data_IF_345987885244
#
_entry.id   IF_345987885244
#
_cell.length_a   1.000
_cell.length_b   1.000
_cell.length_c   1.000
_cell.angle_alpha   90.00
_cell.angle_beta   90.00
_cell.angle_gamma   90.00
#
_symmetry.space_group_name_H-M   'P 1'
#
loop_
_entity.id
_entity.type
_entity.pdbx_description
1 polymer ?
#
# COMPACT_ATOMS: atom_id res chain seq x y z
N UNK A 1 -4.10 13.49 15.51
CA UNK A 1 -4.88 13.15 14.28
C UNK A 1 -4.63 11.85 13.75
N UNK A 2 -5.13 11.01 13.69
CA UNK A 2 -4.95 9.44 12.90
C UNK A 2 -4.73 9.78 11.70
N UNK A 3 -4.00 8.85 11.04
CA UNK A 3 -3.71 8.55 9.63
C UNK A 3 -5.45 8.33 8.94
N UNK A 4 -6.48 7.42 9.65
CA UNK A 4 -7.27 6.72 9.37
C UNK A 4 -8.31 8.00 9.64
N UNK A 5 -7.76 9.23 9.88
CA UNK A 5 -9.28 10.17 9.95
C UNK A 5 -9.64 10.93 8.95
N UNK A 6 -8.32 11.22 7.76
CA UNK A 6 -8.12 11.68 7.16
C UNK A 6 -7.58 11.10 5.50
N UNK A 7 -7.12 9.54 5.71
CA UNK A 7 -6.59 8.97 4.63
C UNK A 7 -7.41 7.50 4.43
N UNK A 8 -8.36 7.84 3.68
CA UNK A 8 -9.42 6.74 3.19
C UNK A 8 -8.92 5.81 2.07
N UNK A 9 -8.88 4.62 2.12
CA UNK A 9 -8.20 3.91 0.83
C UNK A 9 -9.81 2.62 0.74
N UNK A 10 -10.07 2.65 -0.71
CA UNK A 10 -11.11 1.83 -0.88
C UNK A 10 -11.02 0.92 -2.04
N UNK A 11 -11.51 0.42 -2.57
CA UNK A 11 -11.32 -1.01 -3.95
C UNK A 11 -12.06 -1.25 -4.26
N UNK A 12 -12.58 -1.77 -5.72
CA UNK A 12 -13.13 -2.60 -6.01
C UNK A 12 -12.54 -3.48 -6.81
N UNK A 13 -13.37 -4.86 -7.60
CA UNK A 13 -12.40 -5.39 -8.49
C UNK A 13 -11.73 -5.23 -9.70
N UNK A 14 -12.04 -3.62 -10.12
CA UNK A 14 -11.23 -2.67 -11.25
C UNK A 14 -10.21 -2.12 -10.36
N UNK A 15 -10.18 -1.45 -9.71
CA UNK A 15 -9.18 -0.24 -9.31
C UNK A 15 -9.46 0.36 -8.05
N UNK A 16 -8.12 0.70 -7.52
CA UNK A 16 -8.24 1.33 -6.43
C UNK A 16 -8.80 3.04 -6.15
N UNK A 17 -8.88 3.24 -4.87
CA UNK A 17 -9.08 4.61 -4.77
C UNK A 17 -8.65 4.74 -3.55
N UNK A 18 -7.77 5.59 -3.48
CA UNK A 18 -7.50 6.30 -2.80
C UNK A 18 -7.97 8.08 -2.08
N UNK A 19 -8.22 8.78 -1.31
CA UNK A 19 -8.80 10.11 -0.92
C UNK A 19 -7.80 10.61 0.39
N UNK A 20 -7.90 11.72 0.51
CA UNK A 20 -7.03 12.05 1.98
C UNK A 20 -7.32 13.75 1.96
N UNK A 21 -7.93 14.10 2.61
CA UNK A 21 -8.15 15.55 3.16
C UNK A 21 -7.92 15.49 4.61
N UNK A 22 -6.47 15.74 4.53
CA UNK A 22 -5.64 16.69 5.80
C UNK A 22 -5.99 17.62 5.95
N UNK A 23 -5.86 18.17 7.56
CA UNK A 23 -6.45 19.39 7.77
C UNK A 23 -5.92 20.69 7.51
N UNK A 24 -4.34 20.39 7.14
CA UNK A 24 -3.88 21.66 6.62
C UNK A 24 -3.16 21.96 5.21
N UNK A 25 -4.03 20.85 4.75
CA UNK A 25 -3.69 20.96 2.80
C UNK A 25 -4.48 20.55 2.06
N UNK A 26 -4.83 21.29 0.63
CA UNK A 26 -5.60 20.76 0.19
C UNK A 26 -5.93 19.36 0.00
N UNK A 27 -7.39 18.30 0.01
CA UNK A 27 -7.36 17.30 -0.26
C UNK A 27 -7.32 16.84 -1.66
N UNK A 28 -6.88 15.83 -1.63
CA UNK A 28 -6.60 14.88 -2.70
C UNK A 28 -7.30 13.50 -3.08
N UNK A 29 -7.05 12.92 -4.41
CA UNK A 29 -8.01 12.09 -4.87
C UNK A 29 -7.61 11.26 -5.74
N UNK A 30 -6.71 10.00 -5.62
CA UNK A 30 -5.83 9.31 -6.78
C UNK A 30 -6.57 8.19 -6.77
N UNK A 31 -6.84 7.32 -7.95
CA UNK A 31 -7.19 5.82 -8.06
C UNK A 31 -6.03 5.29 -9.46
N UNK A 32 -6.01 4.14 -9.08
CA UNK A 32 -5.20 3.25 -9.74
C UNK A 32 -6.11 1.37 -10.16
N UNK A 33 -5.35 0.83 -11.87
CA UNK A 33 -6.46 0.17 -11.90
C UNK A 33 -4.97 -1.42 -11.21
N UNK A 34 -6.39 -2.21 -10.76
CA UNK A 34 -5.34 -3.42 -10.37
C UNK A 34 -3.99 -4.16 -11.31
N UNK A 35 -5.03 -3.70 -12.85
CA UNK A 35 -3.88 -4.27 -13.58
C UNK A 35 -3.14 -3.69 -14.51
N UNK A 36 -2.87 -2.50 -13.97
CA UNK A 36 -1.89 -1.16 -13.77
C UNK A 36 -0.65 -1.89 -12.81
N UNK A 37 -0.86 -2.25 -11.86
CA UNK A 37 0.60 -3.02 -10.65
C UNK A 37 1.28 -3.82 -11.20
N UNK A 38 2.68 -2.94 -11.23
CA UNK A 38 3.64 -4.04 -12.06
C UNK A 38 4.68 -4.65 -10.71
N UNK A 39 4.46 -3.67 -9.68
CA UNK A 39 5.28 -3.94 -8.60
C UNK A 39 4.47 -3.75 -6.91
N UNK A 40 4.48 -4.42 -6.23
CA UNK A 40 4.29 -3.89 -4.63
C UNK A 40 5.37 -4.13 -3.94
N UNK A 41 5.50 -3.38 -3.18
CA UNK A 41 6.79 -3.62 -2.10
C UNK A 41 5.99 -3.28 -0.90
N UNK A 42 6.24 -3.61 0.40
CA UNK A 42 5.72 -3.86 1.71
C UNK A 42 7.18 -3.64 3.04
N UNK A 43 7.13 -2.06 3.60
CA UNK A 43 7.89 -1.91 4.30
C UNK A 43 7.06 -1.71 6.11
N UNK A 44 8.05 -2.19 6.81
CA UNK A 44 7.70 -2.74 8.26
C UNK A 44 8.19 -1.28 8.72
N UNK A 45 7.33 -0.68 9.59
CA UNK A 45 7.17 0.73 9.84
C UNK A 45 8.03 0.18 11.50
N UNK A 46 9.10 1.14 11.61
CA UNK A 46 9.67 1.29 13.13
C UNK A 46 8.53 1.31 14.06
N UNK A 47 8.84 1.46 15.47
CA UNK A 47 8.36 2.63 17.13
C UNK A 47 7.78 3.32 16.31
N UNK A 48 8.08 4.28 15.46
CA UNK A 48 7.93 5.43 15.05
C UNK A 48 7.19 5.55 13.30
N UNK A 49 7.33 4.58 12.59
CA UNK A 49 6.24 4.54 11.89
C UNK A 49 5.54 3.29 11.43
N UNK A 50 4.47 3.64 10.66
CA UNK A 50 3.52 2.74 9.98
C UNK A 50 4.08 1.88 9.07
N UNK A 51 3.32 0.54 9.17
CA UNK A 51 3.85 -0.65 8.16
C UNK A 51 3.20 0.31 6.45
N UNK A 52 4.17 0.35 5.46
CA UNK A 52 4.09 0.87 4.38
C UNK A 52 3.93 0.33 3.04
N UNK A 53 2.74 0.33 2.46
CA UNK A 53 2.42 -0.20 0.89
C UNK A 53 3.02 0.41 -0.39
N UNK A 54 3.72 -0.18 -1.11
CA UNK A 54 4.46 0.90 -2.30
C UNK A 54 3.91 0.31 -3.27
N UNK A 55 2.86 0.62 -3.82
CA UNK A 55 2.16 0.17 -4.99
C UNK A 55 2.69 0.86 -6.62
N UNK A 56 3.25 -0.04 -7.69
CA UNK A 56 4.28 0.89 -8.37
C UNK A 56 2.86 0.35 -9.56
N UNK A 57 3.11 1.02 -10.66
CA UNK A 57 2.31 1.23 -11.80
C UNK A 57 2.74 1.65 -13.12
N UNK A 58 2.05 1.35 -13.97
CA UNK A 58 2.38 1.91 -15.19
C UNK A 58 2.09 3.11 -15.57
N UNK A 59 1.19 3.58 -15.04
CA UNK A 59 1.05 4.96 -15.06
C UNK A 59 1.56 5.64 -15.14
N UNK A 60 2.98 5.85 -14.15
CA UNK A 60 3.54 6.91 -13.61
C UNK A 60 5.15 6.32 -12.75
N UNK A 61 6.32 7.01 -12.96
CA UNK A 61 7.10 6.26 -12.28
C UNK A 61 6.79 6.42 -10.80
N UNK A 62 6.29 7.25 -9.93
CA UNK A 62 6.27 7.55 -8.93
C UNK A 62 5.32 6.36 -7.58
N UNK A 63 5.69 5.91 -7.06
CA UNK A 63 4.57 4.58 -6.28
C UNK A 63 3.69 5.45 -5.48
N UNK A 64 2.19 4.37 -5.43
CA UNK A 64 1.10 5.22 -4.26
C UNK A 64 2.15 4.71 -2.95
N UNK A 65 1.20 5.13 -2.15
CA UNK A 65 1.68 5.36 -0.97
C UNK A 65 0.80 4.92 0.18
N UNK A 66 0.54 3.49 0.24
CA UNK A 66 -0.60 3.44 1.63
C UNK A 66 0.05 2.82 2.82
N UNK A 67 -0.04 3.70 3.56
CA UNK A 67 -0.06 3.37 5.04
C UNK A 67 -1.04 2.22 5.47
N UNK A 68 -0.67 1.16 6.46
CA UNK A 68 -1.78 0.14 6.51
C UNK A 68 -2.88 0.46 7.94
N UNK A 69 -2.43 1.87 8.76
CA UNK A 69 -2.68 2.64 9.38
C UNK A 69 -3.95 3.16 8.67
N UNK A 70 -3.84 3.47 7.58
CA UNK A 70 -5.19 4.41 6.77
C UNK A 70 -6.44 3.64 7.01
N UNK A 71 -8.26 4.10 6.77
CA UNK A 71 -8.78 3.27 6.74
C UNK A 71 -9.06 2.79 5.27
N UNK A 72 -9.09 1.73 5.16
CA UNK A 72 -9.01 0.61 4.71
C UNK A 72 -7.71 -0.08 4.40
N UNK A 73 -6.87 0.76 4.43
CA UNK A 73 -5.32 0.19 4.36
C UNK A 73 -4.95 -1.47 4.32
N UNK A 74 -5.19 -1.77 5.73
CA UNK A 74 -5.42 -3.23 6.19
C UNK A 74 -6.09 -4.24 5.15
N UNK A 75 -7.30 -3.58 4.88
CA UNK A 75 -8.29 -4.53 3.57
C UNK A 75 -7.36 -4.27 2.38
N UNK A 76 -6.79 -3.29 2.01
CA UNK A 76 -6.28 -3.45 0.70
C UNK A 76 -5.17 -4.09 0.47
N UNK A 77 -4.17 -4.64 1.86
CA UNK A 77 -3.16 -5.12 1.68
C UNK A 77 -3.70 -6.80 1.96
N UNK A 78 -4.93 -7.12 2.50
CA UNK A 78 -5.03 -8.44 2.34
C UNK A 78 -5.63 -8.82 1.05
N UNK A 79 -6.13 -7.82 0.18
CA UNK A 79 -6.36 -8.12 -1.01
C UNK A 79 -5.20 -7.95 -1.97
N UNK A 80 -4.56 -7.27 -1.91
CA UNK A 80 -2.85 -7.74 -2.22
C UNK A 80 -2.37 -9.11 -2.66
N UNK A 81 -2.66 -9.63 -1.17
CA UNK A 81 -2.07 -11.02 -1.47
C UNK A 81 -2.94 -11.74 -1.81
N UNK A 82 -4.51 -11.78 -1.36
CA UNK A 82 -5.31 -12.61 -1.85
C UNK A 82 -5.38 -12.08 -3.73
N UNK A 83 -5.10 -11.63 -4.50
CA UNK A 83 -5.26 -11.27 -5.63
C UNK A 83 -3.61 -12.12 -6.25
N UNK A 84 -2.70 -12.57 -5.23
CA UNK A 84 -1.25 -12.73 -5.66
C UNK A 84 -0.08 -11.88 -6.04
N UNK A 85 -0.48 -10.72 -5.86
CA UNK A 85 0.21 -9.28 -6.44
C UNK A 85 1.37 -9.38 -5.67
N UNK A 86 1.59 -10.25 -4.12
CA UNK A 86 2.35 -9.79 -3.37
C UNK A 86 2.92 -11.64 -2.60
N UNK A 87 3.90 -12.03 -2.71
CA UNK A 87 4.21 -13.42 -2.09
C UNK A 87 3.82 -13.30 -0.17
N UNK A 88 2.83 -14.17 -0.22
CA UNK A 88 2.17 -14.65 1.22
C UNK A 88 3.48 -14.94 2.37
N UNK A 89 4.12 -15.69 1.75
CA UNK A 89 5.03 -16.47 2.89
C UNK A 89 5.94 -15.64 3.02
N UNK A 90 6.43 -14.59 1.93
CA UNK A 90 7.23 -13.68 2.79
C UNK A 90 5.90 -12.44 2.99
N UNK A 91 4.95 -12.39 3.25
CA UNK A 91 4.16 -11.42 3.40
C UNK A 91 4.29 -11.42 5.60
N UNK A 92 3.86 -13.15 5.78
CA UNK A 92 4.24 -13.78 6.90
C UNK A 92 5.66 -13.09 7.47
N UNK A 93 6.50 -13.71 6.42
CA UNK A 93 7.69 -13.52 7.03
C UNK A 93 7.91 -11.63 7.52
N UNK A 94 7.69 -10.95 6.59
CA UNK A 94 7.50 -9.47 7.35
C UNK A 94 6.79 -8.90 8.47
N UNK A 95 5.61 -9.68 8.53
CA UNK A 95 4.89 -9.80 9.56
C UNK A 95 5.54 -9.71 11.43
N UNK A 96 6.76 -10.89 10.90
CA UNK A 96 7.72 -11.21 12.02
C UNK A 96 8.75 -10.77 11.93
N UNK A 97 9.09 -10.22 11.43
CA UNK A 97 10.26 -9.03 11.30
C UNK A 97 9.97 -7.84 12.18
N UNK A 98 11.06 -7.04 12.77
CA UNK A 98 10.82 -5.58 13.44
C UNK A 98 10.83 -4.67 12.84
N UNK A 99 11.92 -5.03 11.41
CA UNK A 99 12.27 -4.23 10.62
C UNK A 99 12.43 -5.02 9.58
N UNK A 100 11.86 -4.40 8.34
CA UNK A 100 12.23 -5.07 6.37
C UNK A 100 11.32 -4.31 5.47
N UNK A 101 12.18 -4.69 4.63
CA UNK A 101 11.75 -4.01 3.07
C UNK A 101 11.40 -5.17 2.29
N UNK A 102 10.62 -5.56 1.45
CA UNK A 102 10.52 -6.96 0.71
C UNK A 102 9.56 -6.45 -0.57
N UNK A 103 10.03 -6.38 -1.81
CA UNK A 103 9.18 -6.47 -3.15
C UNK A 103 8.69 -7.03 -3.86
N UNK A 104 7.64 -7.70 -4.82
CA UNK A 104 7.10 -8.23 -5.40
C UNK A 104 6.73 -7.57 -6.76
N UNK A 105 7.46 -8.12 -8.13
CA UNK A 105 8.61 -9.14 -8.16
C UNK A 105 9.98 -8.52 -7.58
N UNK A 106 10.69 -9.35 -7.07
CA UNK A 106 11.87 -8.63 -6.86
C UNK A 106 12.59 -7.80 -8.16
N UNK A 107 13.25 -7.00 -7.60
CA UNK A 107 14.52 -6.15 -8.68
C UNK A 107 15.62 -7.54 -9.43
N UNK A 108 14.65 -7.89 -10.57
CA UNK A 108 16.02 -8.90 -11.02
C UNK A 108 17.44 -7.96 -11.49
N UNK A 109 18.74 -8.40 -10.59
CA UNK A 109 19.67 -8.14 -10.73
C UNK A 109 20.18 -7.68 -11.80
#
# INVERSE_FOLDING_TARGET
MNLSDWLHVSFDDAQVHMKANPPEKPGWEQSFAWDDIIRICFENGDWLSSDTIYVFTNQRKESYVIPTEADGGAEFWSEVISRKLFDAELAIEMATQSEGFACCPPEDS
#
